data_IF_929668318737
#
_entry.id   IF_929668318737
#
_cell.length_a   1.000
_cell.length_b   1.000
_cell.length_c   1.000
_cell.angle_alpha   90.00
_cell.angle_beta   90.00
_cell.angle_gamma   90.00
#
_symmetry.space_group_name_H-M   'P 1'
#
loop_
_entity.id
_entity.type
_entity.pdbx_description
1 polymer ?
#
# COMPACT_ATOMS: atom_id res chain seq x y z
N UNK A 1 32.59 -3.19 -3.18
CA UNK A 1 32.03 -4.61 -3.32
C UNK A 1 31.11 -4.34 -2.04
N UNK A 2 30.17 -4.24 -2.32
CA UNK A 2 29.01 -4.28 -1.27
C UNK A 2 28.60 -5.88 -1.07
N UNK A 3 29.28 -6.10 -0.05
CA UNK A 3 28.48 -8.02 0.13
C UNK A 3 27.04 -8.04 0.42
N UNK A 4 26.12 -8.72 -0.11
CA UNK A 4 24.53 -8.82 -0.17
C UNK A 4 24.48 -8.59 1.60
N UNK A 5 23.61 -7.67 1.83
CA UNK A 5 22.73 -6.99 2.39
C UNK A 5 21.98 -8.45 3.13
N UNK A 6 22.40 -8.99 4.30
CA UNK A 6 21.35 -10.40 4.79
C UNK A 6 20.56 -9.99 5.52
N UNK A 7 19.40 -10.61 4.68
CA UNK A 7 18.10 -9.85 5.12
C UNK A 7 18.09 -10.07 6.57
N UNK A 8 17.42 -9.24 7.71
CA UNK A 8 17.79 -9.09 9.17
C UNK A 8 16.55 -9.62 9.34
N UNK A 9 16.77 -11.29 10.16
CA UNK A 9 15.53 -12.01 10.36
C UNK A 9 15.16 -11.81 11.96
N UNK A 10 13.45 -12.22 11.57
CA UNK A 10 13.30 -11.56 13.50
C UNK A 10 13.87 -12.77 14.01
N UNK A 11 14.35 -12.30 15.21
CA UNK A 11 15.02 -13.25 16.42
C UNK A 11 13.92 -14.00 17.42
N UNK A 12 12.32 -13.49 17.19
CA UNK A 12 11.57 -13.48 18.37
C UNK A 12 10.43 -13.82 17.35
N UNK A 13 9.27 -14.60 17.69
CA UNK A 13 7.68 -14.33 17.17
C UNK A 13 7.12 -13.52 17.35
N UNK A 14 7.12 -12.77 18.95
CA UNK A 14 7.26 -10.93 18.73
C UNK A 14 7.64 -10.24 17.61
N UNK A 15 8.74 -10.12 17.43
CA UNK A 15 9.27 -9.55 16.55
C UNK A 15 8.56 -10.24 14.95
N UNK A 16 8.12 -10.90 14.97
CA UNK A 16 8.02 -11.52 13.80
C UNK A 16 6.79 -11.22 13.77
N UNK A 17 5.62 -11.02 14.20
CA UNK A 17 4.33 -10.79 14.39
C UNK A 17 4.04 -8.96 14.07
N UNK A 18 5.38 -8.03 15.33
CA UNK A 18 5.19 -6.88 14.95
C UNK A 18 6.03 -6.76 13.41
N UNK A 19 6.69 -7.31 13.03
CA UNK A 19 6.96 -6.88 11.34
C UNK A 19 5.78 -6.89 10.50
N UNK A 20 4.96 -8.34 10.33
CA UNK A 20 3.90 -8.48 10.08
C UNK A 20 2.63 -7.37 10.14
N UNK A 21 2.63 -6.79 11.18
CA UNK A 21 1.31 -6.28 11.89
C UNK A 21 1.95 -4.48 11.14
N UNK A 22 2.99 -3.66 11.61
CA UNK A 22 3.65 -3.35 10.29
C UNK A 22 3.40 -3.07 8.56
N UNK A 23 4.06 -4.21 8.06
CA UNK A 23 2.90 -4.68 7.01
C UNK A 23 1.55 -4.42 6.07
N UNK A 24 1.17 -5.10 7.26
CA UNK A 24 -0.70 -4.69 7.63
C UNK A 24 -1.22 -3.17 7.17
N UNK A 25 -0.29 -2.35 8.42
CA UNK A 25 -0.67 -1.07 8.48
C UNK A 25 -0.31 -0.30 7.46
N UNK A 26 0.57 -0.44 6.82
CA UNK A 26 0.83 0.11 5.28
C UNK A 26 0.35 -0.12 4.60
N UNK A 27 -0.72 -1.35 4.42
CA UNK A 27 -1.12 -1.63 3.19
C UNK A 27 -2.44 -1.07 3.53
N UNK A 28 -2.93 -1.36 4.99
CA UNK A 28 -4.29 -0.32 5.45
C UNK A 28 -4.04 1.40 4.67
N UNK A 29 -2.90 2.48 4.97
CA UNK A 29 -2.82 3.20 5.36
C UNK A 29 -2.64 3.52 3.11
N UNK A 30 -1.89 3.08 2.64
CA UNK A 30 -2.07 2.89 0.91
C UNK A 30 -3.27 2.44 0.23
N UNK A 31 -4.33 2.09 1.04
CA UNK A 31 -5.72 1.33 0.54
C UNK A 31 -6.61 2.73 0.97
N UNK A 32 -6.31 3.48 2.08
CA UNK A 32 -6.55 5.00 2.35
C UNK A 32 -6.62 6.10 1.65
N UNK A 33 -5.17 6.10 0.76
CA UNK A 33 -4.68 6.87 0.35
C UNK A 33 -4.00 8.13 0.49
N UNK A 34 -3.60 7.46 2.25
CA UNK A 34 -2.49 8.31 2.86
C UNK A 34 -1.11 8.25 2.08
N UNK A 35 -0.01 9.16 2.82
CA UNK A 35 1.28 8.63 2.15
C UNK A 35 1.77 7.32 3.33
N UNK A 36 2.10 6.27 2.72
CA UNK A 36 2.80 5.35 3.49
C UNK A 36 4.50 5.84 3.64
N UNK A 37 4.96 5.71 4.71
CA UNK A 37 6.26 5.42 5.68
C UNK A 37 6.97 4.35 4.65
N UNK A 38 8.36 4.77 4.55
CA UNK A 38 8.95 3.91 3.42
C UNK A 38 9.33 2.35 3.99
N UNK A 39 8.82 1.88 2.93
CA UNK A 39 8.65 0.40 2.99
C UNK A 39 9.76 -0.45 3.85
N UNK A 40 9.03 -1.15 5.09
CA UNK A 40 9.42 -1.60 5.49
C UNK A 40 10.78 -3.25 4.63
N UNK A 41 11.47 -3.56 5.35
CA UNK A 41 12.38 -4.93 4.80
C UNK A 41 11.30 -6.11 3.84
N UNK A 42 11.56 -6.49 3.20
CA UNK A 42 10.89 -7.98 2.40
C UNK A 42 10.53 -8.67 3.97
N UNK A 43 9.42 -9.37 3.89
CA UNK A 43 9.52 -10.09 5.21
C UNK A 43 10.09 -11.52 4.84
N UNK A 44 10.22 -11.61 5.54
CA UNK A 44 11.35 -13.22 5.50
C UNK A 44 10.44 -13.99 6.70
N UNK A 45 10.53 -14.98 6.53
CA UNK A 45 9.46 -16.04 7.36
C UNK A 45 10.81 -16.12 8.59
N UNK A 46 10.55 -16.50 9.90
CA UNK A 46 10.94 -17.12 11.05
C UNK A 46 11.56 -18.65 10.95
N UNK A 47 12.94 -18.59 10.19
CA UNK A 47 13.10 -20.07 10.41
C UNK A 47 13.93 -20.34 11.74
N UNK A 48 13.62 -21.64 12.08
CA UNK A 48 14.53 -21.21 13.68
C UNK A 48 13.42 -21.16 15.00
N UNK A 49 12.58 -20.54 14.77
CA UNK A 49 11.76 -19.83 16.33
C UNK A 49 11.08 -20.93 17.15
N UNK A 50 10.97 -22.63 16.35
CA UNK A 50 10.58 -23.41 16.96
C UNK A 50 8.74 -22.81 16.65
N UNK A 51 7.79 -23.57 17.74
CA UNK A 51 6.54 -23.76 17.74
C UNK A 51 6.27 -22.37 17.79
N UNK A 52 4.93 -21.53 17.48
CA UNK A 52 3.92 -20.13 17.73
C UNK A 52 3.78 -20.24 19.79
N UNK A 53 4.45 -19.38 20.16
CA UNK A 53 3.95 -19.46 21.31
C UNK A 53 2.40 -19.46 22.22
N UNK A 54 2.10 -19.86 22.83
CA UNK A 54 -0.15 -20.20 22.89
C UNK A 54 -0.72 -18.78 23.40
N UNK A 55 0.34 -17.76 23.81
CA UNK A 55 0.32 -16.34 24.01
C UNK A 55 0.19 -15.50 23.05
N UNK A 56 0.76 -15.84 21.54
CA UNK A 56 0.73 -15.01 20.46
C UNK A 56 -0.33 -15.71 19.65
N UNK A 57 -0.86 -16.64 20.04
CA UNK A 57 -1.87 -17.46 18.93
C UNK A 57 -3.10 -16.46 18.78
N UNK A 58 -3.79 -15.57 19.82
CA UNK A 58 -4.91 -14.81 19.18
C UNK A 58 -4.57 -13.13 18.60
N UNK A 59 -3.21 -12.76 19.14
CA UNK A 59 -2.75 -11.96 17.77
C UNK A 59 -2.23 -12.05 16.79
N UNK A 60 -1.93 -13.55 16.14
CA UNK A 60 -1.29 -14.38 15.18
C UNK A 60 -2.97 -13.74 14.53
N UNK A 61 -3.72 -14.70 15.04
CA UNK A 61 -5.76 -14.89 14.36
C UNK A 61 -6.08 -13.50 14.07
N UNK A 62 -6.05 -12.76 14.84
CA UNK A 62 -6.31 -11.31 14.46
C UNK A 62 -5.55 -10.51 13.32
N UNK A 63 -4.38 -10.82 13.16
CA UNK A 63 -3.72 -10.15 12.06
C UNK A 63 -3.97 -11.15 10.92
N UNK A 64 -4.17 -12.11 11.10
CA UNK A 64 -4.61 -13.32 9.54
C UNK A 64 -6.32 -12.13 9.23
N UNK A 65 -6.83 -12.28 10.47
CA UNK A 65 -8.37 -11.29 9.19
C UNK A 65 -8.27 -10.22 8.87
N UNK A 66 -7.56 -9.44 9.70
CA UNK A 66 -6.93 -8.20 9.19
C UNK A 66 -6.13 -8.30 7.61
N UNK A 67 -5.14 -9.15 7.24
CA UNK A 67 -4.51 -9.66 6.15
C UNK A 67 -6.07 -10.16 5.29
N UNK A 68 -6.91 -10.90 5.50
CA UNK A 68 -8.06 -11.38 4.79
C UNK A 68 -8.80 -10.07 4.20
N UNK A 69 -8.97 -9.12 5.18
CA UNK A 69 -9.89 -7.96 4.57
C UNK A 69 -9.53 -7.52 3.95
N UNK A 70 -7.83 -6.94 3.67
CA UNK A 70 -6.88 -6.18 3.15
C UNK A 70 -6.79 -7.03 1.75
N UNK A 71 -6.82 -8.07 1.69
CA UNK A 71 -6.79 -8.94 0.39
C UNK A 71 -8.06 -8.78 -0.78
N UNK A 72 -9.06 -8.45 0.55
CA UNK A 72 -10.49 -8.51 -0.12
C UNK A 72 -10.76 -6.82 -0.85
N UNK A 73 -10.36 -6.29 -0.14
CA UNK A 73 -10.32 -4.80 -0.23
C UNK A 73 -9.69 -4.10 -1.72
N UNK A 74 -8.97 -4.94 -1.62
CA UNK A 74 -7.72 -4.37 -2.95
C UNK A 74 -8.19 -4.28 -4.47
N UNK A 75 -9.02 -4.97 -4.73
CA UNK A 75 -9.52 -5.09 -5.81
C UNK A 75 -10.74 -4.31 -6.15
N UNK A 76 -11.82 -3.49 -5.16
CA UNK A 76 -12.48 -2.84 -4.63
C UNK A 76 -11.77 -1.17 -4.78
N UNK A 77 -10.53 -1.18 -4.69
CA UNK A 77 -9.98 0.08 -4.51
C UNK A 77 -9.02 0.09 -6.03
N UNK A 78 -8.63 -0.80 -6.43
CA UNK A 78 -8.23 -0.51 -7.89
C UNK A 78 -9.02 -0.57 -8.99
N UNK A 79 -10.19 -1.05 -8.73
CA UNK A 79 -11.50 0.06 -9.55
C UNK A 79 -11.72 1.10 -9.36
N UNK A 80 -12.07 1.56 -8.07
CA UNK A 80 -12.27 2.86 -7.85
C UNK A 80 -11.04 3.63 -8.49
N UNK A 81 -9.84 3.32 -8.45
CA UNK A 81 -8.66 4.28 -9.04
C UNK A 81 -8.52 4.14 -10.58
N UNK A 82 -8.90 3.10 -11.01
CA UNK A 82 -8.93 3.58 -12.85
C UNK A 82 -10.30 4.12 -12.76
N UNK A 83 -11.57 4.11 -12.36
CA UNK A 83 -12.23 5.00 -12.45
C UNK A 83 -12.19 6.32 -12.54
N UNK A 84 -11.55 6.92 -11.28
CA UNK A 84 -11.39 8.22 -11.44
C UNK A 84 -10.26 8.46 -12.29
N UNK A 85 -9.34 7.49 -12.50
CA UNK A 85 -8.34 8.42 -13.84
C UNK A 85 -9.04 8.30 -14.82
N UNK A 86 -9.72 7.48 -15.59
CA UNK A 86 -10.66 7.29 -16.12
C UNK A 86 -11.55 8.93 -16.58
N UNK A 87 -11.71 9.61 -15.49
CA UNK A 87 -12.59 10.87 -15.18
C UNK A 87 -11.61 11.72 -15.46
N UNK A 88 -9.82 12.00 -15.11
CA UNK A 88 -9.16 12.80 -14.90
C UNK A 88 -8.65 12.52 -16.46
N UNK A 89 -8.69 11.99 -16.67
CA UNK A 89 -8.23 11.68 -18.31
C UNK A 89 -9.39 12.30 -19.38
N UNK A 90 -10.75 11.93 -19.26
CA UNK A 90 -11.50 12.68 -20.16
C UNK A 90 -11.66 14.36 -19.50
N UNK A 91 -11.71 14.60 -18.58
CA UNK A 91 -11.71 15.64 -18.30
C UNK A 91 -10.48 16.28 -18.36
N UNK A 92 -9.23 16.25 -18.53
CA UNK A 92 -8.07 16.68 -19.62
C UNK A 92 -8.14 16.83 -20.87
N UNK A 93 -8.42 15.61 -21.66
CA UNK A 93 -8.93 15.91 -23.01
C UNK A 93 -9.79 17.02 -23.46
N UNK A 94 -10.91 17.36 -22.86
CA UNK A 94 -11.78 17.96 -22.61
C UNK A 94 -11.58 19.78 -22.54
N UNK A 95 -10.15 19.69 -21.66
CA UNK A 95 -9.69 21.40 -21.24
C UNK A 95 -8.61 21.08 -22.41
N UNK A 96 -8.09 20.50 -22.94
CA UNK A 96 -7.09 20.39 -24.04
C UNK A 96 -7.77 20.88 -24.99
N UNK A 97 -8.97 20.29 -25.59
CA UNK A 97 -9.43 20.70 -27.00
C UNK A 97 -10.04 21.62 -27.11
N UNK A 98 -10.32 22.79 -25.60
CA UNK A 98 -11.13 23.77 -25.73
C UNK A 98 -10.27 24.96 -25.45
N UNK A 99 -9.27 25.20 -25.93
CA UNK A 99 -8.44 26.43 -25.70
C UNK A 99 -8.09 26.86 -27.49
N UNK A 100 -8.61 27.27 -27.85
CA UNK A 100 -8.61 28.21 -29.37
C UNK A 100 -8.65 29.67 -28.88
N UNK A 101 -7.69 30.54 -28.35
CA UNK A 101 -7.97 31.82 -27.81
C UNK A 101 -8.00 32.47 -29.15
N UNK A 102 -9.24 33.20 -28.88
CA UNK A 102 -9.76 33.91 -29.85
C UNK A 102 -9.68 35.23 -29.47
N UNK A 103 -8.27 35.77 -30.00
CA UNK A 103 -8.14 37.62 -30.17
C UNK A 103 -8.89 39.03 -30.49
N UNK A 104 -9.96 38.92 -30.16
CA UNK A 104 -10.66 40.51 -30.18
C UNK A 104 -9.65 41.49 -29.74
N UNK A 105 -9.33 41.91 -31.52
CA UNK A 105 -8.68 43.29 -30.95
C UNK A 105 -9.76 44.50 -30.98
N UNK A 106 -9.85 45.37 -30.35
CA UNK A 106 -10.49 46.17 -30.05
C UNK A 106 -10.07 47.73 -29.99
N UNK A 107 -10.12 48.06 -31.26
CA UNK A 107 -9.54 49.19 -31.96
C UNK A 107 -10.26 50.36 -31.14
N UNK A 108 -10.23 51.48 -30.65
CA UNK A 108 -11.07 52.63 -30.09
C UNK A 108 -10.49 53.53 -30.96
#
# INVERSE_FOLDING_TARGET
MTGPAIPDRPASWTEALDRLEAHADRAEHLLRGESAEPAPAPWQPPAELGPLPNELVPRARQLLARQQRLMAAIPAVLSDKRQQQRIADRVGDATTAAVTPIYLDVTA
#
